data_IF_932745061585
#
_entry.id   IF_932745061585
#
_cell.length_a   1.000
_cell.length_b   1.000
_cell.length_c   1.000
_cell.angle_alpha   90.00
_cell.angle_beta   90.00
_cell.angle_gamma   90.00
#
_symmetry.space_group_name_H-M   'P 1'
#
loop_
_entity.id
_entity.type
_entity.pdbx_description
1 polymer ?
#
# COMPACT_ATOMS: atom_id res chain seq x y z
N UNK A 1 18.61 8.79 -15.93
CA UNK A 1 17.61 9.64 -16.10
C UNK A 1 16.90 8.87 -16.93
N UNK A 2 15.65 8.62 -16.51
CA UNK A 2 14.81 8.02 -17.22
C UNK A 2 14.30 9.02 -18.57
N UNK A 3 14.29 7.92 -19.73
CA UNK A 3 14.31 8.52 -21.19
C UNK A 3 12.93 7.74 -21.68
N UNK A 4 12.27 8.49 -22.31
CA UNK A 4 10.81 7.97 -23.21
C UNK A 4 11.08 8.10 -24.85
N UNK A 5 11.25 7.94 -25.44
CA UNK A 5 11.00 8.77 -27.08
C UNK A 5 9.63 8.46 -27.64
N UNK A 6 8.80 8.18 -26.96
CA UNK A 6 7.33 7.93 -27.48
C UNK A 6 5.84 8.49 -26.51
N UNK A 7 6.77 8.30 -25.32
CA UNK A 7 5.32 8.85 -24.11
C UNK A 7 6.35 10.37 -23.42
N UNK A 8 6.84 10.87 -23.88
CA UNK A 8 7.34 12.12 -23.66
C UNK A 8 6.53 13.32 -23.53
N UNK A 9 5.79 14.26 -22.59
CA UNK A 9 5.51 15.74 -22.65
C UNK A 9 5.98 16.66 -24.27
N UNK A 10 5.33 16.85 -24.95
CA UNK A 10 5.57 17.91 -25.89
C UNK A 10 5.86 18.81 -25.24
N UNK A 11 7.28 19.95 -25.29
CA UNK A 11 7.45 21.47 -24.81
C UNK A 11 7.70 21.66 -26.17
N UNK A 12 7.62 23.07 -25.97
CA UNK A 12 7.76 24.41 -26.67
C UNK A 12 9.06 24.16 -27.21
N UNK A 13 10.27 23.67 -26.57
CA UNK A 13 11.57 23.43 -27.00
C UNK A 13 11.83 22.08 -27.23
N UNK A 14 12.60 21.94 -28.32
CA UNK A 14 12.86 20.36 -28.82
C UNK A 14 14.48 19.96 -27.73
N UNK A 15 14.04 19.01 -26.94
CA UNK A 15 14.65 18.68 -25.81
C UNK A 15 15.07 17.09 -25.88
N UNK A 16 16.19 16.45 -25.26
CA UNK A 16 16.69 14.88 -24.77
C UNK A 16 15.60 14.01 -24.38
N UNK A 17 14.01 14.47 -24.47
CA UNK A 17 12.80 13.38 -24.23
C UNK A 17 12.94 12.88 -23.01
N UNK A 18 13.22 13.84 -22.12
CA UNK A 18 13.38 13.25 -20.52
C UNK A 18 12.32 13.78 -19.59
N UNK A 19 11.34 14.41 -20.44
CA UNK A 19 10.31 15.10 -19.33
C UNK A 19 9.25 13.70 -19.84
N UNK A 20 8.83 13.22 -18.92
CA UNK A 20 8.03 11.58 -19.36
C UNK A 20 6.78 12.22 -18.75
N UNK A 21 5.67 12.22 -19.44
CA UNK A 21 4.12 12.05 -19.47
C UNK A 21 3.49 10.69 -19.19
N UNK A 22 3.24 9.91 -17.95
CA UNK A 22 3.21 8.90 -17.41
C UNK A 22 1.27 8.99 -17.19
N UNK A 23 0.46 8.20 -17.46
CA UNK A 23 -1.23 7.15 -16.95
C UNK A 23 -1.09 6.41 -16.39
N UNK A 24 0.21 5.44 -16.05
CA UNK A 24 0.15 3.75 -15.80
C UNK A 24 0.21 4.09 -14.21
N UNK A 25 -1.00 4.27 -13.44
CA UNK A 25 -1.15 4.00 -12.25
C UNK A 25 -1.30 2.78 -11.47
N UNK A 26 -1.56 2.79 -10.27
CA UNK A 26 -1.80 1.74 -9.46
C UNK A 26 -2.74 1.38 -9.32
N UNK A 27 -3.96 0.35 -9.41
CA UNK A 27 -5.22 0.07 -8.89
C UNK A 27 -5.26 -0.13 -7.70
N UNK A 28 -5.86 1.35 -7.28
CA UNK A 28 -6.39 1.22 -5.89
C UNK A 28 -6.67 2.50 -5.58
N UNK A 29 -8.20 2.68 -4.62
CA UNK A 29 -8.98 3.31 -4.47
C UNK A 29 -8.27 3.88 -2.96
N UNK A 30 -7.72 3.21 -2.44
CA UNK A 30 -7.03 3.46 -1.13
C UNK A 30 -5.94 3.87 -1.18
N UNK A 31 -5.28 4.31 -2.45
CA UNK A 31 -4.04 4.93 -2.15
C UNK A 31 -4.25 6.25 -3.03
N UNK A 32 -5.13 6.12 -4.04
CA UNK A 32 -5.21 7.32 -4.81
C UNK A 32 -6.46 8.26 -4.79
N UNK A 33 -7.62 7.76 -3.98
CA UNK A 33 -8.93 7.82 -4.26
C UNK A 33 -9.76 7.24 -5.26
N UNK A 34 -11.14 7.45 -5.18
CA UNK A 34 -12.15 7.43 -5.62
C UNK A 34 -12.28 8.08 -7.27
N UNK A 35 -11.45 9.84 -6.95
CA UNK A 35 -11.31 10.66 -8.20
C UNK A 35 -10.01 10.01 -8.96
N UNK A 36 -10.54 10.00 -10.62
CA UNK A 36 -9.67 9.45 -11.32
C UNK A 36 -8.82 10.83 -11.45
N UNK A 37 -7.46 10.48 -11.49
CA UNK A 37 -6.60 11.52 -11.95
C UNK A 37 -6.78 12.28 -13.23
N UNK A 38 -6.96 13.74 -13.49
CA UNK A 38 -7.60 14.34 -14.12
C UNK A 38 -5.95 14.59 -15.02
N UNK A 39 -5.75 14.06 -15.99
CA UNK A 39 -4.58 14.83 -17.03
C UNK A 39 -3.51 13.81 -16.74
N UNK A 40 -2.45 13.54 -17.55
CA UNK A 40 -1.16 12.73 -17.10
C UNK A 40 -0.47 13.61 -16.05
N UNK A 41 0.14 12.54 -15.56
CA UNK A 41 1.53 13.10 -14.82
C UNK A 41 2.69 13.32 -15.09
N UNK A 42 3.01 14.33 -14.99
CA UNK A 42 4.77 14.50 -15.46
C UNK A 42 5.86 14.44 -14.48
N UNK A 43 6.78 13.66 -15.25
CA UNK A 43 8.09 13.43 -14.23
C UNK A 43 9.55 13.35 -14.91
N UNK A 44 9.99 14.14 -14.40
CA UNK A 44 11.62 14.32 -14.75
C UNK A 44 12.67 13.98 -13.73
N UNK A 45 13.18 12.89 -13.90
CA UNK A 45 14.39 12.35 -12.59
C UNK A 45 14.45 10.87 -12.90
N UNK A 46 15.16 10.22 -12.06
CA UNK A 46 15.71 8.81 -11.72
C UNK A 46 14.59 7.71 -11.78
N UNK A 47 14.74 6.85 -12.41
CA UNK A 47 13.43 5.53 -11.96
C UNK A 47 14.55 4.31 -11.33
N UNK A 48 13.35 3.47 -10.67
CA UNK A 48 13.76 2.96 -9.87
C UNK A 48 13.44 1.14 -10.15
N UNK A 49 14.06 0.34 -9.86
CA UNK A 49 13.87 -1.29 -10.04
C UNK A 49 13.05 -1.21 -8.78
N UNK A 50 12.10 -1.80 -9.21
CA UNK A 50 10.89 -2.80 -7.99
C UNK A 50 11.20 -3.99 -7.87
N UNK A 51 11.89 -5.40 -7.04
CA UNK A 51 11.69 -6.16 -7.11
C UNK A 51 10.70 -6.98 -6.95
N UNK A 52 10.19 -8.13 -7.79
CA UNK A 52 8.69 -8.65 -7.55
C UNK A 52 8.32 -9.51 -6.52
N UNK A 53 9.22 -9.97 -5.57
CA UNK A 53 8.92 -11.15 -4.65
C UNK A 53 8.49 -10.20 -3.32
N UNK A 54 8.82 -8.69 -3.36
CA UNK A 54 8.66 -7.91 -2.16
C UNK A 54 7.10 -7.50 -2.19
N UNK A 55 6.22 -7.50 -1.35
CA UNK A 55 5.04 -7.90 -0.69
C UNK A 55 4.56 -6.51 -0.32
N UNK A 56 5.86 -5.89 0.49
CA UNK A 56 5.71 -3.92 0.92
C UNK A 56 6.09 -3.09 0.16
N UNK A 57 6.76 -3.58 -0.74
CA UNK A 57 7.12 -2.08 -1.90
C UNK A 57 6.05 -2.25 -2.93
N UNK A 58 5.18 -1.00 -3.55
CA UNK A 58 4.12 -1.22 -4.20
C UNK A 58 4.72 0.01 -5.45
N UNK A 59 4.57 -0.29 -6.37
CA UNK A 59 4.67 0.33 -7.55
C UNK A 59 3.74 1.60 -7.86
N UNK A 60 3.26 3.10 -7.67
CA UNK A 60 2.14 3.53 -7.71
C UNK A 60 2.25 4.11 -9.05
N UNK A 61 3.47 4.65 -9.55
CA UNK A 61 3.66 5.34 -11.04
C UNK A 61 4.58 4.17 -11.81
N UNK A 62 4.48 3.56 -12.84
CA UNK A 62 5.46 2.73 -13.39
C UNK A 62 5.29 4.33 -14.78
N UNK A 63 6.76 3.41 -15.50
CA UNK A 63 6.86 3.97 -16.90
C UNK A 63 6.54 3.27 -17.56
N UNK A 64 6.29 3.88 -19.18
CA UNK A 64 6.04 2.92 -20.23
C UNK A 64 6.63 1.82 -20.60
N UNK A 65 6.29 0.90 -21.34
CA UNK A 65 6.83 -0.02 -21.60
C UNK A 65 8.51 0.16 -22.73
N UNK A 66 8.39 1.17 -23.36
CA UNK A 66 9.35 2.03 -24.15
C UNK A 66 10.16 3.00 -23.12
N UNK A 67 9.98 3.01 -22.37
CA UNK A 67 11.01 3.91 -21.43
C UNK A 67 12.24 3.21 -21.19
N UNK A 68 13.16 3.90 -20.89
CA UNK A 68 14.74 3.51 -20.31
C UNK A 68 15.59 4.02 -19.23
N UNK A 69 16.25 3.93 -18.79
CA UNK A 69 17.43 4.33 -17.78
C UNK A 69 18.36 4.78 -18.09
N UNK A 70 18.97 5.94 -18.42
CA UNK A 70 20.45 5.96 -19.47
C UNK A 70 20.94 7.40 -18.52
N UNK A 71 22.46 7.57 -19.12
CA UNK A 71 22.82 8.73 -18.87
C UNK A 71 22.39 10.28 -20.86
N UNK A 72 21.70 11.00 -20.49
CA UNK A 72 21.37 11.31 -22.00
C UNK A 72 22.47 12.00 -22.68
N UNK A 73 23.56 12.32 -22.04
CA UNK A 73 24.95 12.87 -22.72
C UNK A 73 25.92 11.80 -23.07
N UNK A 74 25.84 11.15 -22.73
CA UNK A 74 27.19 9.45 -23.42
C UNK A 74 25.96 8.48 -23.90
N UNK A 75 26.41 7.66 -25.00
CA UNK A 75 26.13 7.17 -25.98
C UNK A 75 26.16 5.84 -25.31
N UNK A 76 24.99 4.91 -25.69
CA UNK A 76 24.72 3.62 -25.02
C UNK A 76 25.66 2.94 -25.83
N UNK A 77 26.58 2.33 -25.35
CA UNK A 77 27.00 0.78 -25.78
C UNK A 77 26.48 -0.61 -25.08
N UNK A 78 25.78 -0.02 -24.01
CA UNK A 78 25.41 -1.59 -23.34
C UNK A 78 23.86 -1.49 -22.97
N UNK A 79 22.77 -1.99 -23.36
CA UNK A 79 21.69 -2.27 -22.90
C UNK A 79 21.69 -1.84 -21.43
N UNK A 80 20.78 -0.84 -21.28
CA UNK A 80 20.68 0.13 -19.72
C UNK A 80 19.53 -1.28 -18.68
N UNK A 81 20.31 -0.99 -17.25
CA UNK A 81 20.35 -1.88 -16.59
C UNK A 81 18.48 -1.93 -15.89
N UNK A 82 18.18 -1.06 -16.64
CA UNK A 82 16.50 -0.68 -16.37
C UNK A 82 15.91 0.18 -17.32
N UNK A 83 14.23 -1.03 -18.17
CA UNK A 83 14.26 -1.04 -18.96
C UNK A 83 12.51 -1.28 -18.55
N UNK A 84 11.69 -0.29 -19.99
CA UNK A 84 10.25 -1.08 -19.29
C UNK A 84 9.33 -0.26 -18.81
N UNK A 85 7.85 -1.29 -18.35
CA UNK A 85 7.30 -1.00 -17.55
C UNK A 85 8.01 -1.27 -15.90
N UNK A 86 9.17 -2.54 -16.04
CA UNK A 86 9.78 -2.78 -14.85
C UNK A 86 10.41 -0.96 -14.27
N UNK A 87 10.64 -0.45 -14.77
CA UNK A 87 10.90 0.78 -14.29
C UNK A 87 9.64 1.62 -13.45
N UNK A 88 10.03 1.54 -12.31
CA UNK A 88 9.05 2.16 -11.68
C UNK A 88 9.71 4.16 -11.12
N UNK A 89 8.59 5.13 -11.24
CA UNK A 89 8.89 5.68 -11.19
C UNK A 89 8.54 6.82 -9.45
N UNK A 90 7.39 6.16 -9.22
CA UNK A 90 7.09 6.76 -7.91
C UNK A 90 6.71 5.28 -7.07
N UNK A 91 7.28 4.83 -6.07
CA UNK A 91 7.09 3.92 -5.36
C UNK A 91 6.87 4.21 -4.04
N UNK A 92 5.97 3.67 -3.23
CA UNK A 92 5.54 3.32 -1.96
C UNK A 92 6.10 1.89 -1.10
N UNK A 93 6.09 2.71 0.22
CA UNK A 93 7.11 1.56 0.77
C UNK A 93 6.14 1.46 2.44
N UNK A 94 5.34 0.42 2.54
CA UNK A 94 4.76 0.08 3.80
C UNK A 94 5.59 -0.79 4.82
N UNK A 95 6.09 0.12 5.86
CA UNK A 95 7.41 -0.51 6.33
C UNK A 95 7.12 -1.34 7.54
N UNK A 96 7.41 -1.94 7.92
CA UNK A 96 7.88 -2.35 9.35
C UNK A 96 9.15 -2.36 9.99
N UNK A 97 9.14 -0.94 10.65
CA UNK A 97 10.25 -0.24 11.12
C UNK A 97 10.40 -1.01 12.81
N UNK A 98 10.94 -1.65 12.89
CA UNK A 98 11.57 -1.94 14.28
C UNK A 98 12.60 -0.72 15.14
N UNK A 99 12.29 0.60 16.14
CA UNK A 99 13.14 0.74 16.55
C UNK A 99 13.96 -0.10 17.36
N UNK A 100 15.26 -0.40 16.48
CA UNK A 100 16.23 -0.85 17.55
C UNK A 100 16.77 0.43 18.70
N UNK A 101 16.65 0.37 20.02
CA UNK A 101 16.76 1.96 20.77
C UNK A 101 18.09 1.59 21.14
N UNK A 102 18.79 1.32 20.40
CA UNK A 102 20.17 1.06 20.60
C UNK A 102 21.14 1.20 19.63
N UNK A 103 21.73 2.30 19.43
CA UNK A 103 22.87 2.97 19.31
C UNK A 103 22.91 4.58 18.74
N UNK A 104 23.57 5.66 19.42
CA UNK A 104 24.03 6.81 18.93
C UNK A 104 24.98 7.29 18.08
N UNK A 105 23.99 6.59 16.86
CA UNK A 105 24.70 7.84 15.23
C UNK A 105 23.05 7.14 14.59
N UNK A 106 22.26 8.52 13.86
CA UNK A 106 21.35 8.62 13.04
C UNK A 106 22.43 8.10 11.78
N UNK A 107 21.68 6.89 11.49
CA UNK A 107 22.08 6.52 9.78
C UNK A 107 20.92 5.83 10.00
N UNK A 108 20.08 6.12 9.08
CA UNK A 108 18.82 5.49 8.72
C UNK A 108 19.12 4.80 7.21
N UNK A 109 19.65 3.54 8.03
CA UNK A 109 19.68 2.55 7.22
C UNK A 109 18.79 1.26 6.87
N UNK A 110 17.96 1.56 5.95
CA UNK A 110 17.00 0.85 5.46
C UNK A 110 17.20 -0.19 4.97
N UNK A 111 17.45 -1.29 5.64
CA UNK A 111 17.87 -2.70 5.66
C UNK A 111 16.54 -3.49 4.90
N UNK A 112 16.84 -3.68 3.83
CA UNK A 112 15.13 -4.36 3.65
C UNK A 112 15.72 -6.00 3.02
N UNK A 113 16.34 -6.74 4.29
CA UNK A 113 16.47 -8.23 4.88
C UNK A 113 15.60 -9.20 4.65
N UNK A 114 15.93 -10.16 3.57
CA UNK A 114 15.06 -11.14 3.64
C UNK A 114 15.04 -12.40 4.65
N UNK A 115 15.58 -11.98 5.78
CA UNK A 115 15.40 -12.79 6.87
C UNK A 115 14.13 -12.68 7.93
N UNK A 116 13.08 -13.87 7.68
CA UNK A 116 12.22 -13.87 8.72
C UNK A 116 13.12 -13.35 10.41
N UNK A 117 12.63 -12.60 10.60
CA UNK A 117 12.94 -12.01 11.76
C UNK A 117 11.86 -11.20 12.63
N UNK A 118 10.88 -11.98 13.36
CA UNK A 118 9.70 -11.03 14.01
C UNK A 118 10.24 -9.83 14.14
N UNK A 119 9.92 -8.93 12.91
CA UNK A 119 9.62 -7.29 13.23
C UNK A 119 8.27 -7.10 13.55
N UNK A 120 8.52 -6.62 14.46
CA UNK A 120 6.96 -5.50 14.95
C UNK A 120 6.56 -4.67 14.04
N UNK A 121 5.31 -4.77 13.08
CA UNK A 121 5.09 -4.52 11.92
C UNK A 121 4.42 -2.74 12.67
N UNK A 122 5.38 -2.07 12.16
CA UNK A 122 4.79 -0.64 12.61
C UNK A 122 3.91 0.51 12.18
N UNK A 123 3.66 -0.86 10.75
CA UNK A 123 2.52 -0.10 9.80
C UNK A 123 3.01 1.33 9.40
N UNK A 124 4.46 2.00 9.34
CA UNK A 124 4.99 3.07 8.69
C UNK A 124 5.11 3.58 7.43
N UNK A 125 4.63 4.52 6.67
CA UNK A 125 4.72 4.46 5.26
C UNK A 125 5.64 5.74 5.13
N UNK A 126 6.09 5.45 3.43
CA UNK A 126 7.42 5.95 3.00
C UNK A 126 6.69 6.00 1.75
N UNK A 127 7.15 7.09 0.76
CA UNK A 127 7.08 7.66 -0.15
C UNK A 127 8.93 7.75 -0.92
N UNK A 128 8.55 7.39 -2.10
CA UNK A 128 9.94 7.13 -2.92
C UNK A 128 9.64 7.45 -4.17
N UNK A 129 10.30 9.08 -4.49
CA UNK A 129 10.24 9.45 -5.99
C UNK A 129 11.82 9.84 -6.17
N UNK A 130 12.12 9.14 -7.39
CA UNK A 130 13.31 10.15 -8.16
C UNK A 130 13.30 11.33 -8.85
N UNK A 131 11.89 12.17 -8.44
CA UNK A 131 11.57 13.26 -9.24
C UNK A 131 11.46 14.73 -8.46
N UNK A 132 12.39 15.13 -8.35
CA UNK A 132 11.65 16.89 -7.34
C UNK A 132 10.47 17.26 -8.57
N UNK A 133 10.87 17.51 -9.74
CA UNK A 133 10.41 18.51 -10.35
C UNK A 133 8.74 18.19 -10.20
N UNK A 134 8.42 16.67 -10.04
CA UNK A 134 7.08 16.48 -9.91
C UNK A 134 6.37 17.03 -8.83
N UNK A 135 6.63 17.62 -7.68
CA UNK A 135 5.82 18.68 -7.18
C UNK A 135 6.44 19.97 -7.10
N UNK A 136 7.21 20.53 -8.34
CA UNK A 136 6.74 21.96 -8.34
C UNK A 136 6.09 22.10 -8.93
N UNK A 137 5.30 23.67 -8.15
CA UNK A 137 3.94 24.14 -9.12
C UNK A 137 4.10 24.94 -10.30
N UNK A 138 5.42 24.67 -11.05
CA UNK A 138 5.22 24.81 -12.31
C UNK A 138 4.60 23.27 -13.01
N UNK A 139 4.85 22.51 -12.56
CA UNK A 139 4.48 20.99 -13.14
C UNK A 139 2.85 21.26 -12.85
N UNK A 140 2.26 21.56 -11.51
CA UNK A 140 1.06 21.77 -11.18
C UNK A 140 0.37 22.55 -11.98
N UNK A 141 0.58 23.72 -12.94
CA UNK A 141 -0.06 24.29 -13.48
C UNK A 141 0.31 24.26 -15.21
N UNK A 142 1.04 23.38 -15.68
CA UNK A 142 1.19 23.31 -16.82
C UNK A 142 0.60 22.52 -17.82
N UNK A 143 0.47 22.70 -18.95
CA UNK A 143 -0.71 22.22 -19.78
C UNK A 143 0.37 20.98 -20.19
N UNK A 144 -0.41 20.02 -20.37
CA UNK A 144 0.33 17.99 -21.25
C UNK A 144 -0.15 18.24 -22.18
N UNK A 145 0.85 17.91 -23.21
CA UNK A 145 0.25 16.84 -24.45
C UNK A 145 0.98 15.74 -24.62
N UNK A 146 1.12 14.80 -24.88
CA UNK A 146 1.58 13.66 -25.24
C UNK A 146 2.59 13.33 -26.55
N UNK A 147 3.64 13.42 -27.06
CA UNK A 147 3.56 12.78 -28.38
C UNK A 147 3.05 11.97 -29.23
N UNK A 148 2.73 12.62 -30.22
CA UNK A 148 1.53 11.19 -31.02
C UNK A 148 0.25 11.56 -30.94
N UNK A 149 0.07 12.23 -29.09
CA UNK A 149 -1.58 12.09 -29.15
C UNK A 149 -2.32 13.55 -29.39
N UNK A 150 -3.38 13.79 -29.76
CA UNK A 150 -4.44 14.69 -29.94
C UNK A 150 -4.83 15.25 -29.08
N UNK A 151 -4.86 14.73 -27.75
CA UNK A 151 -5.32 14.46 -26.32
C UNK A 151 -4.58 15.96 -25.64
N UNK A 152 -4.85 17.20 -25.65
CA UNK A 152 -4.22 18.20 -24.86
C UNK A 152 -5.45 18.28 -23.56
N UNK A 153 -4.28 18.54 -22.38
CA UNK A 153 -4.99 18.68 -21.08
C UNK A 153 -4.55 19.79 -20.58
N UNK A 154 -5.02 20.80 -19.89
CA UNK A 154 -5.26 22.16 -19.64
C UNK A 154 -4.55 22.22 -18.69
N UNK A 155 -4.21 21.52 -17.81
CA UNK A 155 -3.36 21.09 -16.77
C UNK A 155 -3.14 19.44 -16.15
N UNK A 156 -1.64 19.49 -16.22
CA UNK A 156 -1.20 18.61 -15.17
C UNK A 156 -2.03 17.60 -14.34
N UNK A 157 -1.79 16.22 -13.97
CA UNK A 157 -2.37 15.40 -12.73
C UNK A 157 -1.54 15.78 -11.73
N UNK A 158 -0.65 16.11 -11.75
CA UNK A 158 0.90 16.20 -10.96
C UNK A 158 0.09 16.44 -9.19
N UNK A 159 -0.94 17.81 -9.41
CA UNK A 159 -1.56 18.39 -8.22
C UNK A 159 -2.88 17.35 -7.32
N UNK A 160 -3.30 16.71 -8.30
CA UNK A 160 -4.34 15.82 -7.41
C UNK A 160 -3.24 14.88 -7.21
N UNK A 161 -2.37 13.96 -8.38
CA UNK A 161 -1.53 12.41 -7.82
C UNK A 161 -0.83 12.98 -6.35
N UNK A 162 -0.40 14.30 -6.03
CA UNK A 162 0.45 14.81 -4.65
C UNK A 162 0.10 15.24 -4.16
N UNK A 163 -1.63 15.22 -3.92
CA UNK A 163 -2.85 15.50 -3.11
C UNK A 163 -2.74 14.09 -2.50
N UNK A 164 -3.42 13.14 -3.17
CA UNK A 164 -3.81 12.00 -2.67
C UNK A 164 -2.67 11.08 -2.52
N UNK A 165 -1.70 11.01 -2.76
CA UNK A 165 -0.49 10.16 -2.67
C UNK A 165 -0.14 10.66 -1.04
N UNK A 166 -0.25 12.09 -0.57
CA UNK A 166 -0.23 12.58 0.86
C UNK A 166 -0.94 12.00 1.61
N UNK A 167 -2.19 11.94 1.17
CA UNK A 167 -2.88 11.95 2.05
C UNK A 167 -2.89 10.38 3.05
N UNK A 168 -2.39 9.62 1.68
CA UNK A 168 -1.54 8.11 2.19
C UNK A 168 -0.93 8.26 2.77
N UNK A 169 0.29 9.08 2.50
CA UNK A 169 1.33 8.62 3.11
C UNK A 169 1.52 9.44 5.13
N UNK A 170 0.48 10.37 5.10
CA UNK A 170 0.49 10.83 6.33
C UNK A 170 -0.79 10.13 6.55
N UNK A 171 -1.19 8.93 6.76
CA UNK A 171 -2.14 7.94 7.67
C UNK A 171 -3.67 8.77 7.50
N UNK A 172 -3.84 9.71 6.58
CA UNK A 172 -4.84 10.32 6.49
C UNK A 172 -6.35 9.22 5.95
N UNK A 173 -5.64 8.92 5.18
CA UNK A 173 -6.47 7.54 4.28
C UNK A 173 -6.08 5.50 4.85
N UNK A 174 -7.11 5.07 4.63
CA UNK A 174 -6.93 3.28 4.49
C UNK A 174 -6.01 3.17 5.99
N UNK A 175 -6.37 4.05 6.79
CA UNK A 175 -6.01 3.43 8.41
C UNK A 175 -6.83 2.78 9.45
N UNK A 176 -6.78 1.35 9.57
CA UNK A 176 -7.43 0.52 10.19
C UNK A 176 -7.43 0.46 11.58
N UNK A 177 -8.17 0.48 12.17
CA UNK A 177 -8.22 0.15 13.80
C UNK A 177 -8.97 -1.02 13.93
N UNK A 178 -8.63 -2.25 15.12
CA UNK A 178 -9.09 -3.26 15.72
C UNK A 178 -9.14 -3.15 17.09
N UNK A 179 -10.63 -2.67 17.50
CA UNK A 179 -10.92 -2.71 18.91
C UNK A 179 -11.80 -3.66 19.54
N UNK A 180 -11.95 -3.79 20.48
CA UNK A 180 -13.20 -4.62 21.63
C UNK A 180 -12.68 -6.05 20.73
N UNK A 181 -11.87 -6.61 20.64
CA UNK A 181 -11.88 -8.35 20.68
C UNK A 181 -12.42 -8.61 22.00
N UNK A 182 -13.28 -9.50 21.54
CA UNK A 182 -14.33 -10.11 21.80
C UNK A 182 -14.60 -11.94 22.33
N UNK A 183 -14.68 -12.76 23.41
CA UNK A 183 -15.34 -14.02 22.67
C UNK A 183 -15.78 -14.61 24.35
N UNK A 184 -16.87 -15.31 24.03
CA UNK A 184 -17.68 -16.60 25.15
C UNK A 184 -18.14 -17.44 24.23
N UNK A 185 -18.77 -18.20 24.68
CA UNK A 185 -19.95 -19.02 24.83
C UNK A 185 -21.22 -19.06 24.30
N UNK A 186 -21.73 -19.33 22.99
CA UNK A 186 -23.60 -19.15 22.86
C UNK A 186 -23.95 -19.04 24.00
N UNK A 187 -24.59 -18.07 24.50
CA UNK A 187 -25.38 -17.82 25.58
C UNK A 187 -25.00 -16.83 26.88
N UNK A 188 -23.52 -17.01 26.80
CA UNK A 188 -23.09 -16.47 28.05
C UNK A 188 -22.87 -14.92 27.32
N UNK A 189 -22.51 -13.92 28.20
CA UNK A 189 -21.75 -12.82 27.82
C UNK A 189 -20.31 -12.70 28.07
N UNK A 190 -19.98 -13.16 29.62
CA UNK A 190 -18.79 -13.01 29.57
C UNK A 190 -17.46 -13.86 29.06
N UNK A 191 -16.15 -14.01 28.95
CA UNK A 191 -15.08 -14.63 28.43
C UNK A 191 -14.70 -15.66 29.25
N UNK A 192 -14.86 -16.87 29.12
CA UNK A 192 -14.45 -18.04 30.14
C UNK A 192 -12.85 -18.20 30.37
N UNK A 193 -12.74 -18.69 31.53
CA UNK A 193 -11.14 -19.35 31.43
C UNK A 193 -10.47 -20.51 30.65
N UNK A 194 -11.70 -21.23 29.95
CA UNK A 194 -11.52 -22.16 29.74
C UNK A 194 -12.77 -22.87 28.47
N UNK A 195 -12.37 -23.01 27.75
CA UNK A 195 -13.20 -23.90 26.50
C UNK A 195 -13.01 -25.18 26.87
N UNK A 196 -14.08 -26.26 26.50
CA UNK A 196 -14.61 -27.74 26.56
C UNK A 196 -14.64 -27.95 24.85
N UNK A 197 -13.82 -29.24 24.83
CA UNK A 197 -14.26 -29.72 23.68
C UNK A 197 -15.91 -29.79 22.86
N UNK A 198 -15.82 -29.41 21.58
CA UNK A 198 -17.38 -29.29 20.98
C UNK A 198 -18.20 -28.15 21.89
N UNK A 199 -17.87 -27.82 22.51
CA UNK A 199 -18.60 -26.14 22.97
C UNK A 199 -18.53 -25.34 21.75
N UNK A 200 -19.99 -24.31 21.92
CA UNK A 200 -20.21 -23.45 20.86
C UNK A 200 -19.79 -21.75 21.49
N UNK A 201 -18.51 -21.44 20.42
CA UNK A 201 -18.31 -20.12 20.31
C UNK A 201 -18.70 -19.32 19.92
N UNK A 202 -18.85 -17.99 20.19
CA UNK A 202 -19.07 -16.55 19.38
C UNK A 202 -18.12 -15.87 19.63
N UNK A 203 -17.22 -15.32 18.56
CA UNK A 203 -15.76 -14.27 18.73
C UNK A 203 -16.62 -12.96 17.98
N UNK A 204 -16.56 -11.86 18.20
CA UNK A 204 -16.37 -10.40 17.81
C UNK A 204 -15.32 -9.51 18.35
N UNK A 205 -15.26 -8.88 16.67
CA UNK A 205 -14.23 -7.78 17.15
C UNK A 205 -14.81 -6.53 15.99
N UNK A 206 -14.86 -5.67 16.47
CA UNK A 206 -14.82 -4.22 15.77
C UNK A 206 -13.43 -4.06 15.31
N UNK A 207 -13.90 -3.19 13.88
CA UNK A 207 -13.26 -2.64 12.76
C UNK A 207 -13.66 -0.83 12.25
N UNK A 208 -12.46 -0.09 12.94
CA UNK A 208 -12.97 1.16 12.49
C UNK A 208 -11.68 1.70 10.86
N UNK A 209 -12.37 2.48 10.46
CA UNK A 209 -11.18 3.01 9.22
C UNK A 209 -11.25 4.26 9.85
N UNK A 210 -10.28 5.07 9.30
CA UNK A 210 -9.84 6.55 9.84
C UNK A 210 -10.29 7.19 7.93
N UNK A 211 -10.96 8.88 8.36
CA UNK A 211 -11.53 9.41 7.94
C UNK A 211 -10.85 10.66 7.27
N UNK A 212 -9.47 10.65 8.46
CA UNK A 212 -8.77 11.96 8.13
C UNK A 212 -9.50 13.14 9.50
N UNK A 213 -10.64 12.58 9.67
CA UNK A 213 -11.07 13.34 11.21
C UNK A 213 -12.12 12.77 11.96
N UNK A 214 -12.56 11.37 11.55
CA UNK A 214 -13.52 10.77 12.60
C UNK A 214 -12.87 8.90 12.50
N UNK A 215 -12.94 7.87 13.41
CA UNK A 215 -13.37 6.69 12.96
C UNK A 215 -14.72 6.72 12.58
N UNK A 216 -14.70 5.67 11.16
CA UNK A 216 -15.72 5.51 10.53
C UNK A 216 -16.04 3.80 10.75
N UNK A 217 -17.53 3.11 10.94
CA UNK A 217 -17.01 1.83 9.95
C UNK A 217 -16.23 1.42 9.74
N UNK A 218 -15.38 0.34 9.62
CA UNK A 218 -15.17 -0.71 8.07
C UNK A 218 -16.24 -1.76 7.46
N UNK A 219 -16.22 -1.42 6.20
CA UNK A 219 -17.30 -2.40 5.80
C UNK A 219 -16.21 -3.50 4.84
N UNK A 220 -16.53 -4.65 4.98
CA UNK A 220 -16.06 -5.65 4.18
C UNK A 220 -16.39 -6.67 4.27
N UNK A 221 -16.27 -7.74 3.34
CA UNK A 221 -16.97 -9.04 3.36
C UNK A 221 -15.45 -10.30 3.56
N UNK A 222 -14.36 -9.95 3.26
CA UNK A 222 -13.17 -10.77 3.27
C UNK A 222 -12.57 -11.02 4.82
N UNK A 223 -13.18 -10.20 5.85
CA UNK A 223 -12.32 -10.29 6.81
C UNK A 223 -12.85 -11.78 7.41
N UNK A 224 -11.46 -12.38 7.79
CA UNK A 224 -11.58 -13.96 8.58
C UNK A 224 -10.68 -13.69 9.81
N UNK A 225 -11.29 -14.70 10.64
CA UNK A 225 -10.40 -14.98 12.09
C UNK A 225 -10.22 -16.80 11.46
N UNK A 226 -9.11 -17.21 12.27
CA UNK A 226 -8.29 -18.80 12.38
C UNK A 226 -7.76 -19.17 14.15
N UNK A 227 -8.64 -20.36 14.02
CA UNK A 227 -8.42 -21.08 15.18
C UNK A 227 -7.43 -21.54 15.19
N UNK A 228 -6.08 -20.99 16.09
CA UNK A 228 -4.84 -21.50 15.33
C UNK A 228 -4.07 -22.23 16.69
N UNK A 229 -2.65 -23.24 16.57
CA UNK A 229 -2.72 -23.85 17.66
C UNK A 229 -1.17 -24.43 16.81
N UNK A 230 -0.71 -24.84 16.23
CA UNK A 230 0.56 -25.37 15.36
C UNK A 230 -0.25 -24.54 13.71
N UNK A 231 -1.21 -25.43 13.54
CA UNK A 231 -1.43 -24.63 11.82
C UNK A 231 -3.03 -24.15 12.08
N UNK A 232 -3.68 -23.53 11.40
CA UNK A 232 -5.12 -23.16 10.93
C UNK A 232 -6.09 -24.59 11.13
N UNK A 233 -6.88 -24.74 12.44
CA UNK A 233 -7.58 -25.58 12.29
C UNK A 233 -8.96 -25.37 11.83
N UNK A 234 -9.49 -23.91 12.12
CA UNK A 234 -10.63 -23.79 11.65
C UNK A 234 -10.23 -22.14 10.82
N UNK A 235 -10.63 -21.71 9.99
CA UNK A 235 -10.92 -20.20 9.22
C UNK A 235 -12.44 -20.18 8.93
N UNK A 236 -12.46 -18.88 9.51
CA UNK A 236 -14.43 -18.49 9.05
C UNK A 236 -13.98 -17.20 9.03
N UNK A 237 -14.95 -16.62 7.91
CA UNK A 237 -15.11 -15.50 7.64
C UNK A 237 -16.00 -14.91 8.44
N UNK A 238 -16.34 -13.77 8.93
CA UNK A 238 -16.82 -12.97 10.05
C UNK A 238 -17.97 -12.23 9.00
N UNK A 239 -19.12 -12.04 9.68
CA UNK A 239 -20.51 -11.57 9.04
C UNK A 239 -20.32 -10.55 10.10
N UNK A 240 -20.81 -9.07 9.52
CA UNK A 240 -20.83 -7.52 9.39
C UNK A 240 -22.00 -7.36 9.54
N UNK A 241 -22.51 -6.52 10.86
CA UNK A 241 -23.80 -5.78 11.39
C UNK A 241 -23.79 -3.80 10.62
N UNK A 242 -22.78 -4.24 9.16
CA UNK A 242 -22.69 -2.61 9.14
C UNK A 242 -22.13 -1.22 9.93
N UNK A 243 -21.96 -1.93 11.07
CA UNK A 243 -21.82 -1.13 12.32
C UNK A 243 -20.70 -0.83 12.47
N UNK A 244 -19.70 -1.80 12.03
CA UNK A 244 -18.27 -1.98 12.06
C UNK A 244 -18.03 -3.20 13.37
N UNK A 245 -19.31 -3.81 13.76
CA UNK A 245 -18.91 -5.04 14.08
C UNK A 245 -18.79 -5.99 13.45
N UNK A 246 -17.86 -7.00 12.97
CA UNK A 246 -17.62 -8.43 13.07
C UNK A 246 -17.82 -9.62 13.84
N UNK A 247 -18.41 -10.59 13.81
CA UNK A 247 -19.07 -11.33 14.54
C UNK A 247 -18.83 -13.02 14.00
N UNK A 248 -18.97 -13.80 14.23
CA UNK A 248 -18.88 -15.25 13.89
C UNK A 248 -18.81 -16.03 15.22
N UNK A 249 -19.93 -17.76 14.77
CA UNK A 249 -19.86 -18.51 15.90
C UNK A 249 -19.55 -19.66 15.34
N UNK A 250 -18.78 -20.16 15.69
CA UNK A 250 -18.58 -22.13 15.73
C UNK A 250 -18.00 -22.66 16.67
N UNK A 251 -18.01 -24.14 16.54
CA UNK A 251 -17.85 -24.94 17.34
C UNK A 251 -16.59 -25.54 17.67
N UNK A 252 -15.75 -25.57 19.15
CA UNK A 252 -14.46 -25.86 19.05
C UNK A 252 -14.01 -27.39 18.26
N UNK A 253 -13.07 -27.78 17.64
CA UNK A 253 -12.52 -28.24 17.14
C UNK A 253 -12.47 -29.65 18.82
N UNK A 254 -12.45 -31.51 18.22
CA UNK A 254 -12.25 -32.36 18.78
C UNK A 254 -10.88 -32.58 19.25
N UNK A 255 -9.92 -31.43 19.51
CA UNK A 255 -8.88 -31.82 19.65
C UNK A 255 -8.27 -30.91 21.20
N UNK A 256 -7.43 -31.23 21.97
CA UNK A 256 -7.98 -30.81 23.66
C UNK A 256 -6.00 -30.15 23.50
N UNK A 257 -5.84 -28.58 23.84
CA UNK A 257 -4.38 -27.82 22.96
C UNK A 257 -4.82 -26.48 23.61
N UNK A 258 -3.65 -25.74 23.07
CA UNK A 258 -3.82 -24.13 23.71
C UNK A 258 -4.43 -23.66 22.31
N UNK A 259 -5.20 -23.21 21.95
CA UNK A 259 -5.53 -22.39 20.84
C UNK A 259 -5.75 -21.10 20.81
N UNK A 260 -4.92 -20.19 20.04
CA UNK A 260 -5.30 -18.84 19.89
C UNK A 260 -6.32 -18.38 18.61
N UNK A 261 -7.18 -17.22 19.33
CA UNK A 261 -7.63 -16.35 18.22
C UNK A 261 -6.84 -15.68 17.29
N UNK A 262 -6.47 -15.93 15.72
CA UNK A 262 -5.57 -14.93 14.72
C UNK A 262 -6.20 -14.04 13.72
N UNK A 263 -6.36 -12.75 13.78
CA UNK A 263 -6.93 -12.19 12.81
C UNK A 263 -5.92 -11.60 11.84
N UNK A 264 -5.32 -11.98 10.48
CA UNK A 264 -4.33 -11.47 9.69
C UNK A 264 -5.05 -10.98 8.49
N UNK A 265 -5.42 -9.39 8.30
CA UNK A 265 -5.84 -8.62 7.85
C UNK A 265 -4.97 -8.01 6.67
N UNK A 266 -4.86 -8.14 6.05
CA UNK A 266 -3.19 -7.59 4.57
C UNK A 266 -4.03 -6.91 3.35
N UNK A 267 -4.71 -6.34 3.05
CA UNK A 267 -5.28 -5.66 1.95
C UNK A 267 -4.67 -4.60 1.40
N UNK A 268 -4.33 -4.46 -0.07
CA UNK A 268 -4.03 -3.26 -0.77
C UNK A 268 -3.88 -2.21 -0.02
N UNK A 269 -3.17 -1.12 -0.10
CA UNK A 269 -3.34 0.25 0.74
C UNK A 269 -3.71 0.31 1.71
N UNK A 270 -4.19 -0.88 2.38
CA UNK A 270 -4.36 -0.69 3.93
C UNK A 270 -3.59 -0.98 5.01
N UNK A 271 -3.54 -0.69 6.21
CA UNK A 271 -2.73 -0.45 7.63
C UNK A 271 -3.01 -2.04 7.68
N UNK A 272 -2.14 -3.27 7.56
CA UNK A 272 -1.96 -4.45 8.21
C UNK A 272 -2.63 -4.58 9.32
N UNK A 273 -3.52 -5.19 9.83
CA UNK A 273 -4.18 -5.61 11.20
C UNK A 273 -3.76 -7.06 12.01
N UNK A 274 -2.74 -7.22 12.93
CA UNK A 274 -2.24 -8.60 13.25
C UNK A 274 -2.85 -8.49 14.68
N UNK A 275 -4.01 -9.45 14.98
CA UNK A 275 -4.35 -9.53 16.80
C UNK A 275 -4.36 -11.04 16.82
N UNK A 276 -3.81 -11.53 17.73
CA UNK A 276 -3.56 -12.92 18.32
C UNK A 276 -4.04 -12.34 19.72
N UNK A 277 -5.21 -13.57 20.55
CA UNK A 277 -5.43 -13.55 21.50
C UNK A 277 -5.79 -15.12 22.36
#
# INVERSE_FOLDING_TARGET
MVIDHTSYAVSETEGDHTLISSDDFIKSDVILGDRMIEGLVLFRGIGHSLHAANSLVLKVLSASPAAYSANPSAKLSRPSSLTGSATSLVSIVQVVMCFIKRLRKLVLLLKISNEKKDLARNNARVLITGSLDMFRNRFFKSRVQQAGSSIKHEKSGNEQFVSEISKWVFHERGHLKAVNLHHHKVGETSEPSMYRINDDLEYSVEIYEWSGSSWEPYLADDVQVQFYMMSPYLLKTLSTDQKGLYSTSFKVPDVYGVFQFKLDYQKLGYTSLSLSK
#
